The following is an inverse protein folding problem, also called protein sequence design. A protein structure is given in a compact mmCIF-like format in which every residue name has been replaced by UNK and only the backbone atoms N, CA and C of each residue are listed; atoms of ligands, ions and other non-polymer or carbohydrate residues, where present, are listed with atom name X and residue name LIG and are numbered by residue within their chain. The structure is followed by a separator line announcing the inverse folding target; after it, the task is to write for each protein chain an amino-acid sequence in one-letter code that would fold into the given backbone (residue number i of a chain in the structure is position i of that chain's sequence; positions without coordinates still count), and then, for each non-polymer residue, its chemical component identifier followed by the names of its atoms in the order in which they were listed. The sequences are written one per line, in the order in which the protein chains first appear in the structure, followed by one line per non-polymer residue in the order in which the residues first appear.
data_IF_285979453078
#
_entry.id   IF_285979453078
#
_cell.length_a   1.000
_cell.length_b   1.000
_cell.length_c   1.000
_cell.angle_alpha   90.00
_cell.angle_beta   90.00
_cell.angle_gamma   90.00
#
_symmetry.space_group_name_H-M   'P 1'
#
loop_
_entity.id
_entity.type
_entity.pdbx_description
1 polymer ?
#
# COMPACT_ATOMS: atom_id res chain seq x y z
N UNK A 1 -4.77 -16.31 13.34
CA UNK A 1 -5.66 -15.32 12.87
C UNK A 1 -4.44 -14.47 12.97
N UNK A 2 -4.22 -13.88 11.93
CA UNK A 2 -3.11 -12.40 11.19
C UNK A 2 -4.17 -11.16 11.28
N UNK A 3 -3.18 -10.25 11.99
CA UNK A 3 -3.94 -8.63 11.55
C UNK A 3 -2.84 -7.92 10.69
N UNK A 4 -3.66 -7.54 9.75
CA UNK A 4 -2.37 -6.63 8.68
C UNK A 4 -3.34 -4.99 8.36
N UNK A 5 -2.09 -4.33 7.78
CA UNK A 5 -2.09 -3.17 7.84
C UNK A 5 -1.53 -2.93 6.37
N UNK A 6 -2.12 -2.01 5.74
CA UNK A 6 -1.05 -1.24 4.02
C UNK A 6 -1.04 -0.12 4.17
N UNK A 7 0.34 -0.03 3.72
CA UNK A 7 0.91 1.28 3.82
C UNK A 7 0.65 1.99 2.60
N UNK A 8 0.29 3.38 2.23
CA UNK A 8 -0.30 3.99 1.41
C UNK A 8 0.76 5.22 1.22
N UNK A 9 0.93 5.64 -0.01
CA UNK A 9 1.22 6.82 -0.27
C UNK A 9 0.10 7.59 -0.93
N UNK A 10 -0.33 8.51 -0.17
CA UNK A 10 -2.11 9.04 -1.00
C UNK A 10 -2.90 7.84 -0.65
N UNK A 11 -3.45 7.41 -2.20
CA UNK A 11 -4.30 6.49 -2.83
C UNK A 11 -3.36 5.43 -2.91
N UNK A 12 -2.06 5.21 -3.46
CA UNK A 12 -1.21 4.46 -3.77
C UNK A 12 -0.84 3.19 -2.74
N UNK A 13 -0.95 2.09 -2.71
CA UNK A 13 -0.13 0.81 -1.85
C UNK A 13 0.94 0.73 -2.28
N UNK A 14 1.56 0.61 -1.00
CA UNK A 14 3.31 0.48 -1.13
C UNK A 14 4.16 -0.73 -0.35
N UNK A 15 3.30 -1.19 0.79
CA UNK A 15 3.79 -1.86 1.43
C UNK A 15 2.40 -2.72 2.75
N UNK A 16 2.92 -3.86 2.79
CA UNK A 16 1.94 -5.00 3.60
C UNK A 16 2.31 -5.00 4.90
N UNK A 17 1.38 -4.85 6.06
CA UNK A 17 2.38 -5.13 7.00
C UNK A 17 1.33 -6.05 7.70
N UNK A 18 1.69 -7.63 8.24
CA UNK A 18 0.94 -8.10 9.13
C UNK A 18 2.01 -8.99 10.23
N UNK A 19 1.12 -9.26 11.02
CA UNK A 19 1.58 -9.63 12.55
C UNK A 19 0.26 -10.51 13.64
N UNK A 20 1.11 -11.11 14.24
CA UNK A 20 0.14 -11.79 15.08
C UNK A 20 1.09 -12.03 16.26
N UNK A 21 0.46 -13.24 17.34
CA UNK A 21 1.06 -12.72 18.98
C UNK A 21 2.37 -13.89 18.69
N UNK A 22 3.00 -14.33 17.58
CA UNK A 22 4.73 -15.03 17.22
C UNK A 22 5.35 -13.99 16.14
N UNK A 23 4.55 -13.24 15.90
CA UNK A 23 5.96 -11.76 15.18
C UNK A 23 4.87 -11.04 13.66
N UNK A 24 6.03 -10.30 13.45
CA UNK A 24 5.61 -9.41 12.48
C UNK A 24 6.31 -9.67 10.73
N UNK A 25 5.26 -9.06 9.99
CA UNK A 25 6.32 -9.36 8.67
C UNK A 25 6.23 -8.42 7.72
N UNK A 26 6.50 -7.93 7.09
CA UNK A 26 6.19 -6.87 6.18
C UNK A 26 6.93 -7.15 4.19
N UNK A 27 5.55 -7.05 3.66
CA UNK A 27 5.88 -7.19 2.47
C UNK A 27 5.75 -5.86 1.19
N UNK A 28 6.80 -5.32 0.39
CA UNK A 28 6.91 -4.08 -0.46
C UNK A 28 5.78 -4.65 -1.51
N UNK A 29 5.03 -4.29 -1.62
CA UNK A 29 4.45 -4.48 -3.43
C UNK A 29 5.65 -4.17 -4.21
N UNK A 30 5.09 -4.65 -5.79
CA UNK A 30 6.20 -4.83 -6.41
C UNK A 30 6.35 -3.76 -7.28
N UNK A 31 7.99 -3.02 -8.04
CA UNK A 31 8.19 -1.97 -8.22
C UNK A 31 7.51 -0.86 -9.03
N UNK A 32 6.64 -1.66 -9.94
CA UNK A 32 5.89 -0.37 -10.47
C UNK A 32 4.68 0.16 -9.31
N UNK A 33 4.38 0.27 -8.23
CA UNK A 33 4.08 0.76 -7.14
C UNK A 33 4.86 2.14 -6.89
N UNK A 34 6.18 1.32 -6.48
CA UNK A 34 6.83 2.37 -6.07
C UNK A 34 7.14 3.39 -7.53
N UNK A 35 7.04 3.07 -8.94
CA UNK A 35 7.70 4.04 -9.86
C UNK A 35 6.48 4.35 -9.85
N UNK A 36 5.00 4.25 -9.81
CA UNK A 36 3.47 4.99 -9.35
C UNK A 36 3.81 6.28 -8.43
N UNK A 37 4.05 6.07 -7.11
CA UNK A 37 4.16 6.91 -6.32
C UNK A 37 5.02 7.79 -6.95
N UNK A 38 6.16 7.66 -7.30
CA UNK A 38 7.21 9.07 -8.06
C UNK A 38 6.64 9.51 -9.10
N UNK A 39 5.92 8.94 -10.00
CA UNK A 39 5.11 9.89 -11.26
C UNK A 39 4.34 10.61 -11.13
N UNK A 40 3.06 10.27 -10.05
CA UNK A 40 2.31 10.86 -9.45
C UNK A 40 2.89 11.76 -8.25
N UNK A 41 3.65 12.25 -7.56
CA UNK A 41 4.58 13.18 -6.85
C UNK A 41 4.87 13.90 -7.66
N UNK A 42 5.58 13.96 -8.68
CA UNK A 42 5.68 14.84 -10.40
C UNK A 42 4.58 15.30 -11.03
N UNK A 43 3.60 14.54 -10.76
CA UNK A 43 1.94 15.17 -11.76
C UNK A 43 1.41 16.25 -10.63
N UNK A 44 1.09 15.82 -9.56
CA UNK A 44 0.61 16.72 -8.56
C UNK A 44 1.47 17.61 -7.66
N UNK A 45 2.93 17.65 -8.20
CA UNK A 45 3.50 18.75 -7.54
C UNK A 45 4.33 18.51 -6.33
N UNK A 46 3.89 16.99 -5.57
CA UNK A 46 4.08 16.50 -3.91
C UNK A 46 5.97 16.27 -4.23
N UNK A 47 6.61 16.62 -4.71
CA UNK A 47 7.54 16.70 -5.28
C UNK A 47 8.80 17.06 -4.19
N UNK A 48 8.42 18.26 -3.00
CA UNK A 48 9.15 18.76 -2.25
C UNK A 48 9.58 17.22 -1.24
N UNK A 49 10.82 17.09 -0.36
CA UNK A 49 10.76 16.16 0.72
C UNK A 49 9.67 16.02 1.82
N UNK A 50 9.40 17.24 2.14
CA UNK A 50 8.33 17.56 3.46
C UNK A 50 6.77 16.92 2.69
N UNK A 51 6.47 16.87 1.58
CA UNK A 51 5.36 16.94 0.97
C UNK A 51 5.27 15.27 0.32
N UNK A 52 6.25 15.10 0.59
CA UNK A 52 6.51 13.45 -0.39
C UNK A 52 6.31 12.79 1.35
N UNK A 53 7.04 13.00 2.52
CA UNK A 53 7.51 12.37 3.52
C UNK A 53 6.05 12.20 4.06
N UNK A 54 5.12 13.59 3.91
CA UNK A 54 3.65 13.72 4.59
C UNK A 54 2.50 12.86 4.19
N UNK A 55 2.68 12.14 3.00
CA UNK A 55 1.97 11.95 2.20
C UNK A 55 1.83 10.42 2.68
N UNK A 56 2.77 9.66 3.70
CA UNK A 56 2.63 8.35 4.46
C UNK A 56 1.22 7.94 5.24
N UNK A 57 0.69 6.76 4.78
CA UNK A 57 0.25 6.91 5.89
C UNK A 57 -0.97 5.39 6.44
N UNK A 58 -0.58 4.50 6.85
CA UNK A 58 -1.38 3.08 7.18
C UNK A 58 -3.05 3.13 6.94
N UNK A 59 -3.44 2.26 6.42
CA UNK A 59 -4.75 2.06 6.16
C UNK A 59 -5.43 1.64 7.84
N UNK A 60 -6.53 0.98 7.17
CA UNK A 60 -7.16 0.10 8.44
C UNK A 60 -6.63 -1.03 8.99
N UNK A 61 -6.79 -1.55 9.86
CA UNK A 61 -6.27 -2.62 10.45
C UNK A 61 -7.32 -3.51 10.00
N UNK A 62 -6.95 -4.98 9.74
CA UNK A 62 -7.86 -5.64 9.57
C UNK A 62 -7.28 -7.03 9.38
N UNK A 63 -7.97 -8.02 10.35
CA UNK A 63 -8.00 -9.66 10.49
C UNK A 63 -8.26 -10.68 9.66
N UNK A 64 -7.16 -11.65 9.32
CA UNK A 64 -7.35 -12.39 7.76
C UNK A 64 -7.26 -13.74 9.01
N UNK A 65 -7.58 -14.95 8.13
CA UNK A 65 -7.35 -16.11 8.63
C UNK A 65 -5.65 -16.60 8.16
N UNK A 66 -4.98 -17.22 8.95
CA UNK A 66 -2.93 -17.82 8.65
C UNK A 66 -2.93 -16.52 9.10
N UNK A 67 -1.20 -17.39 8.58
CA UNK A 67 -0.05 -16.80 9.50
C UNK A 67 -0.01 -15.69 9.17
N UNK A 68 1.09 -14.27 9.21
CA UNK A 68 1.68 -13.31 8.87
C UNK A 68 2.23 -13.40 7.92
N UNK A 69 2.90 -14.47 7.42
CA UNK A 69 3.25 -14.44 6.22
C UNK A 69 2.34 -14.65 4.98
N UNK A 70 1.70 -15.61 5.11
CA UNK A 70 0.42 -16.24 4.47
C UNK A 70 -0.72 -15.33 4.19
N UNK A 71 -0.97 -14.23 5.07
CA UNK A 71 -1.80 -12.79 5.21
C UNK A 71 -0.97 -12.03 4.29
N UNK A 72 0.21 -11.43 4.61
CA UNK A 72 1.28 -10.14 4.03
C UNK A 72 1.62 -10.80 2.42
N UNK A 73 1.59 -12.09 1.85
CA UNK A 73 1.96 -12.69 0.56
C UNK A 73 0.51 -12.74 -0.35
N UNK A 74 -1.01 -12.69 0.65
CA UNK A 74 -2.25 -13.15 -0.07
C UNK A 74 -2.84 -11.33 -0.64
N UNK A 75 -2.42 -10.63 0.46
CA UNK A 75 -3.10 -9.37 0.06
C UNK A 75 -1.78 -8.49 -0.40
N UNK A 76 -0.63 -8.84 -0.57
CA UNK A 76 0.30 -8.15 -1.90
C UNK A 76 -0.21 -8.84 -3.08
N UNK A 77 -0.51 -9.53 -3.39
CA UNK A 77 -1.39 -10.58 -4.78
C UNK A 77 -2.23 -9.61 -4.93
N UNK A 78 -3.46 -9.37 -3.92
CA UNK A 78 -4.76 -8.99 -4.06
C UNK A 78 -4.66 -7.68 -4.53
N UNK A 79 -4.02 -6.91 -3.97
CA UNK A 79 -3.42 -5.17 -4.33
C UNK A 79 -2.96 -5.30 -5.83
N UNK A 80 -1.68 -6.30 -5.71
CA UNK A 80 -1.46 -5.87 -7.02
C UNK A 80 -2.31 -6.06 -8.31
N UNK A 81 -3.23 -7.43 -8.61
CA UNK A 81 -3.95 -7.50 -9.22
C UNK A 81 -4.90 -6.38 -9.24
N UNK A 82 -5.17 -5.75 -8.05
CA UNK A 82 -6.37 -5.03 -8.53
C UNK A 82 -5.65 -3.76 -8.52
N UNK A 83 -4.86 -3.32 -8.80
CA UNK A 83 -4.20 -2.22 -9.29
C UNK A 83 -3.59 -2.22 -10.34
N UNK A 84 -3.96 -2.46 -11.51
CA UNK A 84 -2.88 -1.99 -12.15
C UNK A 84 -2.27 -0.75 -13.02
N UNK A 85 -1.71 -0.62 -13.43
CA UNK A 85 -0.36 0.63 -13.60
C UNK A 85 -1.41 1.67 -14.34
N UNK A 86 -2.63 1.97 -14.59
CA UNK A 86 -3.76 2.81 -15.11
C UNK A 86 -4.42 3.08 -14.26
N UNK A 87 -4.73 2.36 -13.08
CA UNK A 87 -5.84 2.48 -11.62
C UNK A 87 -4.65 3.67 -11.08
N UNK A 88 -3.40 2.89 -10.68
CA UNK A 88 -2.65 3.90 -9.74
C UNK A 88 -2.29 5.10 -10.34
N UNK A 89 -2.47 5.72 -11.20
CA UNK A 89 -1.80 7.15 -11.65
C UNK A 89 -3.52 7.76 -11.50
N UNK A 90 -4.58 7.28 -11.29
CA UNK A 90 -5.85 7.79 -11.13
C UNK A 90 -6.04 8.13 -9.36
N UNK A 91 -6.60 8.92 -8.82
CA UNK A 91 -6.74 8.89 -7.24
C UNK A 91 -8.49 8.38 -7.55
N UNK A 92 -9.21 7.27 -6.47
CA UNK A 92 -10.50 7.21 -7.11
C UNK A 92 -11.28 8.54 -6.64
N UNK A 93 -12.32 8.62 -7.66
CA UNK A 93 -13.06 9.50 -7.73
C UNK A 93 -14.04 9.58 -6.27
N UNK A 94 -13.56 10.21 -4.91
CA UNK A 94 -14.41 10.08 -3.95
C UNK A 94 -15.85 11.01 -4.72
N UNK A 95 -16.72 10.26 -4.98
CA UNK A 95 -18.01 11.14 -5.10
C UNK A 95 -18.07 12.06 -3.94
N UNK A 96 -18.45 12.64 -4.24
CA UNK A 96 -18.86 14.10 -2.85
C UNK A 96 -19.71 13.93 -1.72
#
# INVERSE_FOLDING_TARGET
MARYQVMFWKHIPAQVKAWDASGEVKRMLPDRFQAAIDAFAMKDGSTGMEAYLEAWHWGDERERAGSPEDVASAVVKELDAANPRSTLMSPPTMDA
#
